data_IF_303153749162
#
_entry.id   IF_303153749162
#
_cell.length_a   1.000
_cell.length_b   1.000
_cell.length_c   1.000
_cell.angle_alpha   90.00
_cell.angle_beta   90.00
_cell.angle_gamma   90.00
#
_symmetry.space_group_name_H-M   'P 1'
#
loop_
_entity.id
_entity.type
_entity.pdbx_description
1 polymer ?
#
# COMPACT_ATOMS: atom_id res chain seq x y z
N UNK A 1 -29.36 -23.88 11.22
CA UNK A 1 -28.09 -23.35 10.41
C UNK A 1 -28.33 -21.96 11.45
N UNK A 2 -27.40 -21.65 12.05
CA UNK A 2 -27.87 -20.61 13.52
C UNK A 2 -26.86 -19.57 13.53
N UNK A 3 -27.57 -18.29 13.50
CA UNK A 3 -26.88 -16.78 13.79
C UNK A 3 -25.54 -16.47 13.09
N UNK A 4 -25.01 -17.14 13.85
CA UNK A 4 -23.27 -17.65 13.47
C UNK A 4 -22.84 -17.70 12.54
N UNK A 5 -23.35 -18.66 11.65
CA UNK A 5 -22.92 -18.84 10.69
C UNK A 5 -23.34 -17.59 9.26
N UNK A 6 -24.60 -16.59 9.32
CA UNK A 6 -24.81 -15.64 8.95
C UNK A 6 -23.72 -14.32 9.20
N UNK A 7 -23.44 -14.34 10.10
CA UNK A 7 -22.81 -13.79 10.65
C UNK A 7 -21.10 -13.27 9.87
N UNK A 8 -20.37 -14.57 10.33
CA UNK A 8 -19.24 -14.69 9.49
C UNK A 8 -19.37 -14.88 8.00
N UNK A 9 -20.69 -15.33 7.45
CA UNK A 9 -20.71 -15.23 5.64
C UNK A 9 -20.81 -13.37 5.51
N UNK A 10 -21.36 -12.71 6.34
CA UNK A 10 -21.55 -11.14 6.13
C UNK A 10 -19.73 -10.52 6.48
N UNK A 11 -19.27 -11.61 7.19
CA UNK A 11 -17.51 -10.34 7.30
C UNK A 11 -16.80 -10.94 5.93
N UNK A 12 -16.84 -11.99 5.24
CA UNK A 12 -15.94 -12.14 4.02
C UNK A 12 -16.33 -11.66 3.46
N UNK A 13 -17.60 -11.74 2.86
CA UNK A 13 -18.34 -10.58 2.09
C UNK A 13 -18.17 -9.19 1.81
N UNK A 14 -18.58 -8.23 3.27
CA UNK A 14 -17.78 -6.93 3.30
C UNK A 14 -16.53 -7.28 2.96
N UNK A 15 -15.73 -7.96 3.80
CA UNK A 15 -14.18 -7.77 3.07
C UNK A 15 -14.02 -7.91 1.71
N UNK A 16 -14.97 -9.05 0.94
CA UNK A 16 -14.47 -8.91 -0.67
C UNK A 16 -14.98 -7.80 -1.17
N UNK A 17 -15.93 -7.12 -0.61
CA UNK A 17 -16.21 -5.53 -1.62
C UNK A 17 -15.37 -4.72 -1.01
N UNK A 18 -15.29 -4.47 -0.07
CA UNK A 18 -14.27 -3.16 0.62
C UNK A 18 -12.97 -3.27 -0.08
N UNK A 19 -12.23 -5.01 -0.38
CA UNK A 19 -10.81 -4.98 -0.52
C UNK A 19 -11.28 -4.51 -2.47
N UNK A 20 -11.97 -5.18 -2.89
CA UNK A 20 -12.36 -4.68 -4.53
C UNK A 20 -12.37 -3.28 -4.82
N UNK A 21 -13.36 -2.37 -4.01
CA UNK A 21 -13.79 -0.99 -4.00
C UNK A 21 -12.19 -0.35 -4.26
N UNK A 22 -11.10 -0.91 -2.95
CA UNK A 22 -10.11 -0.26 -2.68
C UNK A 22 -9.00 -0.53 -4.12
N UNK A 23 -8.83 -1.72 -4.29
CA UNK A 23 -8.21 -2.20 -5.51
C UNK A 23 -8.21 -1.59 -6.88
N UNK A 24 -9.81 -1.86 -7.26
CA UNK A 24 -9.92 -0.98 -8.40
C UNK A 24 -9.92 0.24 -8.35
N UNK A 25 -10.32 0.77 -7.07
CA UNK A 25 -10.06 2.64 -7.12
C UNK A 25 -8.72 3.07 -7.37
N UNK A 26 -7.30 2.16 -6.73
CA UNK A 26 -6.25 2.13 -6.71
C UNK A 26 -5.49 2.20 -8.31
N UNK A 27 -6.49 0.92 -8.92
CA UNK A 27 -5.90 0.25 -10.27
C UNK A 27 -6.48 1.53 -11.66
N UNK A 28 -7.81 2.26 -10.87
CA UNK A 28 -7.93 3.62 -11.96
C UNK A 28 -7.52 4.59 -11.24
N UNK A 29 -6.56 4.79 -10.66
CA UNK A 29 -5.22 5.91 -9.98
C UNK A 29 -4.63 5.57 -10.80
N UNK A 30 -3.81 4.17 -11.05
CA UNK A 30 -2.81 3.93 -11.80
C UNK A 30 -2.89 4.20 -13.59
N UNK A 31 -4.47 3.88 -13.73
CA UNK A 31 -4.41 3.71 -15.06
C UNK A 31 -4.83 5.32 -15.34
N UNK A 32 -5.12 6.54 -14.74
CA UNK A 32 -4.83 7.80 -14.92
C UNK A 32 -3.78 8.64 -15.20
N UNK A 33 -2.78 8.01 -14.26
CA UNK A 33 -1.09 8.29 -14.23
C UNK A 33 -0.31 7.59 -15.01
N UNK A 34 -0.70 7.11 -15.89
CA UNK A 34 0.14 6.21 -17.22
C UNK A 34 0.95 5.59 -16.07
N UNK A 35 0.53 4.41 -15.20
CA UNK A 35 1.40 3.48 -14.29
C UNK A 35 0.98 1.75 -14.83
N UNK A 36 0.07 1.81 -16.18
CA UNK A 36 -0.11 0.53 -16.34
C UNK A 36 1.22 0.11 -17.52
N UNK A 37 1.58 -1.25 -17.63
CA UNK A 37 2.64 -1.81 -18.46
C UNK A 37 2.35 -1.33 -19.60
N UNK A 38 0.77 -1.84 -20.46
CA UNK A 38 0.66 -1.41 -21.54
C UNK A 38 0.31 -0.20 -22.12
N UNK A 39 0.88 0.91 -21.08
CA UNK A 39 0.83 2.39 -21.36
C UNK A 39 2.21 3.06 -21.17
N UNK A 40 2.65 2.48 -20.87
CA UNK A 40 4.50 2.76 -20.54
C UNK A 40 5.28 2.21 -21.73
N UNK A 41 5.05 0.75 -22.08
CA UNK A 41 5.64 -0.29 -22.35
C UNK A 41 7.66 -0.05 -22.01
N UNK A 42 7.97 -0.27 -20.47
CA UNK A 42 9.24 0.48 -20.07
C UNK A 42 10.42 -0.50 -20.90
N UNK A 43 11.68 0.20 -21.37
CA UNK A 43 12.74 -0.49 -21.88
C UNK A 43 13.58 -0.81 -20.96
N UNK A 44 13.68 -0.11 -19.82
CA UNK A 44 14.98 0.01 -19.05
C UNK A 44 14.65 -0.68 -17.35
N UNK A 45 15.35 -1.27 -16.76
CA UNK A 45 15.30 -1.78 -15.45
C UNK A 45 16.00 -1.08 -14.11
N UNK A 46 15.39 -0.82 -13.44
CA UNK A 46 16.04 0.05 -12.85
C UNK A 46 16.55 -0.93 -11.04
N UNK A 47 17.94 -0.89 -10.62
CA UNK A 47 18.27 -1.60 -9.83
C UNK A 47 18.36 -1.06 -8.54
N UNK A 48 17.28 -1.20 -7.97
CA UNK A 48 17.60 -1.02 -6.42
C UNK A 48 17.94 -2.46 -5.61
N UNK A 49 18.63 -1.91 -4.26
CA UNK A 49 19.17 -3.10 -3.63
C UNK A 49 18.10 -3.99 -2.81
N UNK A 50 16.73 -4.00 -3.27
CA UNK A 50 16.03 -5.15 -2.45
C UNK A 50 15.85 -6.47 -3.32
N UNK A 51 15.86 -7.22 -2.13
CA UNK A 51 16.03 -8.77 -2.13
C UNK A 51 15.10 -9.36 -2.74
N UNK A 52 13.81 -8.76 -2.64
CA UNK A 52 13.03 -9.46 -3.77
C UNK A 52 12.89 -9.10 -5.08
N UNK A 53 13.42 -7.63 -5.30
CA UNK A 53 12.90 -7.41 -6.72
C UNK A 53 14.61 -7.91 -7.44
N UNK A 54 15.47 -7.90 -6.96
CA UNK A 54 16.97 -8.69 -7.31
C UNK A 54 16.68 -10.13 -7.75
N UNK A 55 15.88 -10.76 -6.85
CA UNK A 55 15.48 -11.75 -7.07
C UNK A 55 14.19 -12.17 -8.68
N UNK A 56 13.70 -11.51 -8.86
CA UNK A 56 12.63 -10.85 -9.94
C UNK A 56 13.56 -10.97 -11.00
N UNK A 57 14.53 -9.56 -10.73
CA UNK A 57 14.92 -9.04 -11.96
C UNK A 57 16.42 -10.53 -12.45
N UNK A 58 16.82 -11.94 -11.76
CA UNK A 58 17.29 -12.73 -11.74
C UNK A 58 16.24 -13.61 -12.35
N UNK A 59 15.55 -14.11 -12.60
CA UNK A 59 14.81 -14.75 -13.37
C UNK A 59 14.57 -14.63 -14.58
N UNK A 60 15.33 -13.42 -15.15
CA UNK A 60 14.79 -13.14 -17.04
C UNK A 60 13.01 -12.55 -16.92
N UNK A 61 12.39 -12.96 -16.18
CA UNK A 61 10.96 -12.49 -16.73
C UNK A 61 10.97 -11.12 -17.16
N UNK A 62 12.08 -9.99 -16.53
CA UNK A 62 11.57 -8.26 -17.26
C UNK A 62 12.43 -8.29 -18.29
N UNK A 63 13.51 -9.08 -18.71
CA UNK A 63 13.71 -9.15 -20.20
C UNK A 63 12.90 -9.80 -20.91
N UNK A 64 12.36 -10.52 -20.55
CA UNK A 64 11.39 -11.27 -21.28
C UNK A 64 10.02 -10.40 -21.53
N UNK A 65 9.43 -9.79 -20.93
CA UNK A 65 8.83 -8.79 -21.18
C UNK A 65 9.45 -7.56 -22.47
N UNK A 66 10.24 -7.26 -22.21
CA UNK A 66 11.00 -6.18 -23.52
C UNK A 66 11.13 -7.06 -24.34
N UNK A 67 11.61 -7.99 -24.74
CA UNK A 67 11.43 -8.84 -25.79
C UNK A 67 9.94 -8.97 -26.38
N UNK A 68 8.97 -8.61 -25.75
CA UNK A 68 7.72 -9.21 -26.02
C UNK A 68 6.55 -8.06 -25.66
N UNK A 69 6.19 -6.99 -26.53
CA UNK A 69 5.73 -6.32 -25.68
C UNK A 69 4.09 -6.20 -25.54
N UNK A 70 3.80 -7.38 -26.42
CA UNK A 70 2.18 -7.63 -26.31
C UNK A 70 1.98 -8.43 -24.61
N UNK A 71 3.31 -8.51 -23.83
CA UNK A 71 2.84 -9.10 -22.76
C UNK A 71 3.02 -8.56 -21.98
N UNK A 72 3.33 -7.05 -21.80
CA UNK A 72 2.73 -5.81 -21.04
C UNK A 72 1.23 -5.73 -20.86
N UNK A 73 0.83 -5.58 -21.99
CA UNK A 73 -1.03 -5.84 -21.85
C UNK A 73 -1.72 -6.66 -20.88
N UNK A 74 -1.07 -7.97 -21.44
CA UNK A 74 -1.46 -9.60 -20.34
C UNK A 74 -1.34 -9.43 -19.46
N UNK A 75 -0.31 -9.07 -18.44
CA UNK A 75 -0.18 -8.63 -17.23
C UNK A 75 -1.11 -8.03 -16.43
N UNK A 76 -1.18 -6.75 -17.60
CA UNK A 76 -2.73 -5.39 -17.21
C UNK A 76 -3.78 -5.91 -17.26
N UNK A 77 -4.30 -6.96 -18.35
CA UNK A 77 -5.75 -7.60 -18.05
C UNK A 77 -5.68 -8.37 -17.16
N UNK A 78 -4.82 -9.29 -16.99
CA UNK A 78 -4.83 -10.62 -15.77
C UNK A 78 -4.66 -9.43 -14.59
N UNK A 79 -3.80 -9.02 -13.77
CA UNK A 79 -4.20 -7.90 -12.64
C UNK A 79 -5.88 -7.55 -12.44
N UNK A 80 -5.94 -6.99 -13.80
CA UNK A 80 -7.62 -6.27 -13.85
C UNK A 80 -8.93 -7.97 -13.45
N UNK A 81 -8.21 -9.05 -14.07
CA UNK A 81 -9.92 -10.04 -14.25
C UNK A 81 -9.43 -10.60 -13.50
N UNK A 82 -7.94 -11.07 -12.16
CA UNK A 82 -8.26 -12.17 -11.81
C UNK A 82 -9.13 -11.94 -10.52
N UNK A 83 -9.25 -10.93 -9.88
CA UNK A 83 -10.42 -10.21 -8.69
C UNK A 83 -11.86 -11.10 -9.15
N UNK A 84 -12.29 -10.95 -10.14
CA UNK A 84 -13.18 -11.32 -11.00
C UNK A 84 -13.35 -12.56 -10.63
N UNK A 85 -12.53 -14.22 -11.14
CA UNK A 85 -12.43 -14.92 -11.09
C UNK A 85 -12.70 -15.25 -9.46
N UNK A 86 -12.17 -14.62 -8.68
CA UNK A 86 -12.39 -14.75 -7.14
C UNK A 86 -13.57 -14.94 -6.40
N UNK A 87 -14.29 -13.65 -7.18
CA UNK A 87 -15.51 -13.01 -7.00
C UNK A 87 -16.55 -14.00 -7.44
N UNK A 88 -16.53 -14.64 -8.79
CA UNK A 88 -17.47 -15.87 -9.49
C UNK A 88 -17.12 -16.97 -8.69
N UNK A 89 -16.47 -17.52 -8.15
CA UNK A 89 -16.11 -18.40 -7.36
C UNK A 89 -16.59 -18.24 -6.22
N UNK A 90 -16.46 -17.28 -5.38
CA UNK A 90 -17.13 -17.23 -4.23
C UNK A 90 -18.80 -16.80 -3.92
N UNK A 91 -19.73 -16.12 -4.99
CA UNK A 91 -20.39 -16.53 -5.17
C UNK A 91 -21.56 -17.66 -5.53
N UNK A 92 -20.93 -18.56 -6.29
CA UNK A 92 -21.00 -19.90 -6.31
C UNK A 92 -20.92 -20.52 -5.40
N UNK A 93 -20.11 -20.56 -4.33
CA UNK A 93 -19.78 -21.68 -3.40
C UNK A 93 -19.52 -21.41 -2.15
N UNK A 94 -19.77 -20.38 -1.79
CA UNK A 94 -19.76 -19.00 -0.53
C UNK A 94 -18.86 -19.52 0.01
N UNK A 95 -17.79 -19.49 -0.58
CA UNK A 95 -16.35 -19.81 0.15
C UNK A 95 -15.22 -19.55 -0.54
N UNK A 96 -14.18 -18.92 -0.25
CA UNK A 96 -12.99 -18.79 -1.13
C UNK A 96 -12.19 -19.99 -1.07
N UNK A 97 -11.07 -20.45 -1.99
CA UNK A 97 -10.57 -21.11 -2.31
C UNK A 97 -9.38 -21.21 -2.62
N UNK A 98 -8.11 -21.53 -2.13
CA UNK A 98 -7.01 -21.68 -1.41
C UNK A 98 -6.30 -21.42 -3.20
N UNK A 99 -6.77 -22.41 -4.05
CA UNK A 99 -5.35 -22.32 -4.95
C UNK A 99 -5.81 -20.98 -5.73
N UNK A 100 -6.71 -20.68 -5.86
CA UNK A 100 -7.46 -19.22 -6.47
C UNK A 100 -6.69 -18.31 -5.79
N UNK A 101 -6.80 -18.55 -4.44
CA UNK A 101 -5.97 -17.08 -3.20
C UNK A 101 -5.00 -16.87 -3.34
N UNK A 102 -4.23 -18.17 -3.51
CA UNK A 102 -2.42 -18.19 -3.90
C UNK A 102 -2.10 -17.97 -5.21
N UNK A 103 -2.80 -18.48 -6.19
CA UNK A 103 -2.63 -17.70 -7.40
C UNK A 103 -2.77 -16.36 -7.17
N UNK A 104 -3.64 -15.44 -6.97
CA UNK A 104 -4.05 -14.20 -7.09
C UNK A 104 -2.84 -13.49 -6.37
N UNK A 105 -2.55 -14.14 -4.99
CA UNK A 105 -1.20 -13.03 -4.01
C UNK A 105 -0.30 -13.26 -4.86
N UNK A 106 0.31 -14.53 -5.47
CA UNK A 106 1.90 -14.48 -6.17
C UNK A 106 1.73 -13.85 -7.38
N UNK A 107 0.52 -13.64 -8.11
CA UNK A 107 0.92 -12.83 -9.24
C UNK A 107 0.57 -11.45 -8.45
N UNK A 108 -0.04 -11.00 -7.95
CA UNK A 108 -0.06 -9.65 -7.55
C UNK A 108 1.30 -9.13 -6.70
N UNK A 109 2.09 -9.76 -6.02
CA UNK A 109 3.32 -9.78 -5.70
C UNK A 109 4.12 -9.63 -6.79
N UNK A 110 4.45 -10.57 -8.04
CA UNK A 110 4.68 -9.73 -8.53
C UNK A 110 4.87 -9.27 -9.55
N UNK A 111 3.64 -8.90 -10.10
CA UNK A 111 2.70 -7.42 -10.75
C UNK A 111 3.50 -6.24 -9.83
N UNK A 112 3.61 -6.25 -8.48
CA UNK A 112 4.00 -5.05 -8.18
C UNK A 112 5.48 -5.00 -8.07
N UNK A 113 6.04 -6.17 -8.18
CA UNK A 113 7.80 -6.11 -7.59
C UNK A 113 7.95 -5.38 -9.28
N UNK A 114 7.38 -5.97 -10.01
CA UNK A 114 7.83 -5.45 -11.58
C UNK A 114 7.33 -4.06 -11.96
N UNK A 115 6.27 -3.80 -11.58
CA UNK A 115 6.38 -2.15 -11.61
C UNK A 115 7.24 -1.41 -10.88
N UNK A 116 7.60 -1.77 -9.49
CA UNK A 116 8.67 -1.19 -8.73
C UNK A 116 10.09 -1.30 -9.87
N UNK A 117 10.43 -2.40 -10.53
CA UNK A 117 11.76 -2.62 -11.16
C UNK A 117 11.61 -1.73 -12.49
N UNK A 118 10.45 -1.60 -13.01
CA UNK A 118 10.18 -1.13 -14.30
C UNK A 118 10.20 0.59 -14.76
N UNK A 119 8.61 0.80 -13.59
CA UNK A 119 7.83 1.56 -13.76
C UNK A 119 8.33 2.46 -12.29
N UNK A 120 9.46 2.82 -11.52
CA UNK A 120 9.84 2.83 -10.48
C UNK A 120 8.78 3.56 -9.18
N UNK A 121 7.42 2.56 -9.28
CA UNK A 121 6.81 2.50 -8.67
C UNK A 121 6.51 2.08 -7.45
N UNK A 122 6.90 3.18 -5.89
CA UNK A 122 7.28 2.37 -4.75
C UNK A 122 6.24 1.44 -4.23
N UNK A 123 7.51 0.59 -3.91
CA UNK A 123 6.62 -0.77 -3.38
C UNK A 123 6.03 -0.41 -1.87
N UNK A 124 6.58 0.06 -0.91
CA UNK A 124 6.03 0.84 0.16
C UNK A 124 4.30 0.63 0.63
N UNK A 125 4.08 1.44 -0.24
CA UNK A 125 2.14 1.51 -0.15
C UNK A 125 1.29 0.14 -0.50
N UNK A 126 1.94 -0.54 -1.68
CA UNK A 126 1.23 -1.17 -1.99
C UNK A 126 1.39 -2.98 -1.42
N UNK A 127 2.09 -2.66 -0.17
CA UNK A 127 2.58 -4.20 0.43
C UNK A 127 1.25 -4.36 1.52
N UNK A 128 0.65 -3.78 1.40
CA UNK A 128 -1.14 -4.23 2.18
C UNK A 128 -2.08 -5.07 1.15
N UNK A 129 -1.66 -4.40 0.49
CA UNK A 129 -2.75 -5.07 -0.81
C UNK A 129 -2.54 -6.44 -0.98
N UNK A 130 -0.85 -7.15 -0.64
CA UNK A 130 -0.35 -8.38 -0.96
C UNK A 130 -0.95 -9.13 0.30
N UNK A 131 -0.64 -8.53 1.73
CA UNK A 131 -0.52 -8.76 2.82
C UNK A 131 -1.96 -9.41 2.61
N UNK A 132 -3.31 -8.51 2.38
CA UNK A 132 -4.98 -8.88 2.59
C UNK A 132 -5.24 -9.66 1.65
N UNK A 133 -4.52 -9.50 0.74
CA UNK A 133 -5.02 -11.01 0.02
C UNK A 133 -4.82 -12.61 0.24
N UNK A 134 -3.80 -12.76 1.12
CA UNK A 134 -4.16 -13.55 1.92
C UNK A 134 -5.32 -14.17 2.63
N UNK A 135 -6.28 -13.01 2.60
CA UNK A 135 -7.15 -13.56 3.23
C UNK A 135 -8.54 -14.80 2.45
N UNK A 136 -8.25 -14.00 0.81
CA UNK A 136 -8.42 -15.60 0.35
C UNK A 136 -8.27 -16.84 0.26
N UNK A 137 -7.15 -17.40 0.65
CA UNK A 137 -6.48 -18.18 1.07
C UNK A 137 -7.14 -19.04 2.04
N UNK A 138 -7.93 -18.33 3.18
CA UNK A 138 -9.02 -18.68 3.93
C UNK A 138 -10.59 -19.02 3.84
N UNK A 139 -10.49 -20.93 3.45
CA UNK A 139 -11.76 -21.64 3.33
C UNK A 139 -12.90 -22.09 4.37
N UNK A 140 -12.08 -21.32 5.83
CA UNK A 140 -12.85 -21.73 6.78
C UNK A 140 -12.45 -20.07 7.67
N UNK A 141 -13.77 -20.08 8.45
CA UNK A 141 -14.25 -18.62 9.28
C UNK A 141 -13.36 -18.29 10.70
N UNK A 142 -12.62 -19.70 11.46
CA UNK A 142 -11.64 -19.22 11.91
C UNK A 142 -10.29 -18.77 11.53
N UNK A 143 -9.75 -19.37 10.03
CA UNK A 143 -8.47 -19.11 9.54
C UNK A 143 -8.37 -17.61 9.12
N UNK A 144 -9.54 -17.29 8.40
CA UNK A 144 -10.04 -15.87 8.05
C UNK A 144 -10.08 -14.62 9.22
N UNK A 145 -10.52 -14.78 9.98
CA UNK A 145 -10.00 -14.37 11.78
C UNK A 145 -8.97 -14.36 12.12
N UNK A 146 -7.51 -15.16 12.27
CA UNK A 146 -6.76 -15.26 12.66
C UNK A 146 -5.41 -14.40 11.63
N UNK A 147 -6.17 -14.59 10.10
CA UNK A 147 -5.23 -14.28 9.20
C UNK A 147 -5.67 -12.19 9.47
N UNK A 148 -6.56 -12.06 9.35
CA UNK A 148 -7.38 -10.59 9.90
C UNK A 148 -6.39 -10.15 10.77
N UNK A 149 -6.84 -10.78 12.18
CA UNK A 149 -5.26 -9.98 13.42
C UNK A 149 -4.24 -10.29 13.16
N UNK A 150 -3.64 -10.94 12.42
CA UNK A 150 -2.37 -10.75 11.72
C UNK A 150 -1.70 -9.82 10.78
N UNK A 151 -2.72 -9.60 9.81
CA UNK A 151 -2.69 -8.73 8.56
C UNK A 151 -2.67 -7.01 9.41
N UNK A 152 -3.37 -7.20 10.81
CA UNK A 152 -3.87 -5.96 11.63
C UNK A 152 -2.68 -5.80 12.42
N UNK A 153 -1.73 -6.75 12.99
CA UNK A 153 -0.62 -6.42 13.43
C UNK A 153 0.44 -6.01 12.53
N UNK A 154 0.51 -6.47 11.93
CA UNK A 154 1.35 -6.04 10.49
C UNK A 154 1.41 -4.78 10.01
N UNK A 155 0.40 -4.28 9.82
CA UNK A 155 -0.36 -2.96 9.82
C UNK A 155 0.50 -1.65 10.65
N UNK A 156 -0.38 -1.91 12.13
CA UNK A 156 0.23 -1.44 13.18
C UNK A 156 1.65 -1.68 13.14
N UNK A 157 2.79 -2.54 13.11
CA UNK A 157 4.37 -2.74 13.11
C UNK A 157 4.19 -2.00 11.88
N UNK A 158 4.53 -1.76 10.98
CA UNK A 158 4.83 -1.01 9.89
C UNK A 158 4.59 0.58 10.11
N UNK A 159 4.03 0.92 10.86
CA UNK A 159 3.26 2.71 11.40
C UNK A 159 4.64 2.62 12.48
N UNK A 160 4.78 1.95 13.32
CA UNK A 160 5.32 2.19 14.56
C UNK A 160 6.88 1.65 14.23
N UNK A 161 6.98 0.47 13.42
CA UNK A 161 8.45 0.54 13.26
C UNK A 161 9.02 1.59 12.26
N UNK A 162 8.25 2.27 11.39
CA UNK A 162 8.69 3.37 10.79
C UNK A 162 9.02 4.62 11.84
N UNK A 163 8.09 4.82 13.15
CA UNK A 163 8.26 6.06 13.53
C UNK A 163 9.35 5.67 14.32
N UNK A 164 9.97 4.00 15.16
CA UNK A 164 11.31 4.08 15.71
C UNK A 164 12.66 4.16 14.78
N UNK A 165 12.63 3.87 13.80
CA UNK A 165 13.70 4.11 12.85
C UNK A 165 13.78 5.41 12.48
N UNK A 166 13.05 6.40 12.36
CA UNK A 166 13.29 7.73 12.54
C UNK A 166 13.89 8.13 14.09
N UNK A 167 13.18 7.56 15.33
CA UNK A 167 13.67 7.54 16.42
C UNK A 167 15.09 7.41 16.49
N UNK A 168 15.83 6.28 16.11
CA UNK A 168 17.02 5.68 16.34
C UNK A 168 18.28 6.16 15.52
N UNK A 169 17.64 6.70 14.50
CA UNK A 169 18.91 7.12 13.19
C UNK A 169 19.07 8.79 14.45
N UNK A 170 18.77 9.36 15.28
CA UNK A 170 18.32 11.03 14.99
C UNK A 170 17.61 11.60 14.46
N UNK A 171 16.70 11.38 13.72
CA UNK A 171 16.60 11.89 12.56
C UNK A 171 15.70 13.33 13.20
N UNK A 172 15.22 12.95 14.29
CA UNK A 172 14.17 14.36 15.17
C UNK A 172 14.93 15.17 15.65
N UNK A 173 16.49 15.34 15.99
CA UNK A 173 17.94 16.02 16.42
C UNK A 173 18.23 16.80 15.42
N UNK A 174 18.29 16.10 14.63
CA UNK A 174 19.05 17.05 13.36
C UNK A 174 18.07 18.56 12.91
N UNK A 175 18.27 19.07 12.56
CA UNK A 175 17.55 20.35 12.27
C UNK A 175 17.02 20.90 11.10
N UNK A 176 17.96 19.80 10.12
CA UNK A 176 17.80 20.45 8.72
C UNK A 176 17.43 18.88 7.84
N UNK A 177 17.05 18.11 8.65
CA UNK A 177 16.50 16.68 7.84
C UNK A 177 15.36 16.81 7.19
N UNK A 178 14.57 16.93 7.85
CA UNK A 178 12.97 17.63 6.87
C UNK A 178 13.65 18.14 5.44
N UNK A 179 13.78 19.37 5.67
CA UNK A 179 14.63 19.87 4.65
C UNK A 179 15.12 19.65 3.33
N UNK A 180 16.35 18.69 4.02
CA UNK A 180 17.13 17.87 2.81
C UNK A 180 16.13 17.03 2.30
N UNK A 181 15.31 16.21 3.15
CA UNK A 181 14.40 14.97 2.24
C UNK A 181 13.80 15.57 1.50
N UNK A 182 13.34 16.91 1.52
CA UNK A 182 12.47 17.82 0.46
C UNK A 182 13.10 17.88 -0.30
N UNK A 183 14.27 18.73 -0.14
CA UNK A 183 15.52 19.19 -1.22
C UNK A 183 15.66 17.76 -2.22
N UNK A 184 15.66 16.58 -1.71
CA UNK A 184 15.87 15.60 -2.54
C UNK A 184 14.81 15.26 -3.40
N UNK A 185 13.56 14.97 -2.48
CA UNK A 185 12.44 14.77 -3.21
C UNK A 185 12.03 15.22 -4.72
N UNK A 186 11.86 16.54 -3.99
CA UNK A 186 11.64 18.11 -4.79
C UNK A 186 12.54 18.70 -5.82
N UNK A 187 13.90 17.90 -5.73
CA UNK A 187 15.25 18.89 -6.89
C UNK A 187 14.95 18.68 -8.05
N UNK A 188 14.24 17.58 -8.72
CA UNK A 188 13.25 18.17 -10.01
C UNK A 188 12.71 19.40 -10.44
N UNK A 189 12.10 20.09 -9.39
CA UNK A 189 11.30 21.13 -9.74
C UNK A 189 12.04 22.45 -9.00
N UNK A 190 13.34 22.38 -8.29
CA UNK A 190 13.89 23.31 -8.24
C UNK A 190 14.82 23.36 -9.52
N UNK A 191 15.16 22.58 -10.27
CA UNK A 191 16.11 22.55 -11.50
C UNK A 191 15.15 23.04 -12.56
N UNK A 192 14.03 22.77 -12.78
CA UNK A 192 13.38 23.38 -13.54
C UNK A 192 12.25 25.00 -13.24
N UNK A 193 12.33 25.53 -14.19
CA UNK A 193 11.39 26.42 -13.67
C UNK A 193 9.78 26.30 -13.92
N UNK A 194 9.26 26.18 -12.53
CA UNK A 194 8.05 25.77 -12.04
C UNK A 194 7.92 26.81 -11.53
N UNK A 195 6.50 27.50 -11.79
CA UNK A 195 5.76 28.41 -11.79
C UNK A 195 4.68 28.12 -10.95
N UNK A 196 4.23 26.98 -10.59
CA UNK A 196 3.24 26.52 -9.87
C UNK A 196 3.18 26.62 -8.49
N UNK A 197 1.93 26.93 -7.47
CA UNK A 197 2.20 27.48 -6.39
C UNK A 197 2.66 26.41 -5.45
N UNK A 198 2.21 25.20 -6.41
CA UNK A 198 3.26 23.92 -5.21
C UNK A 198 4.61 23.42 -5.08
N UNK A 199 4.57 24.23 -6.02
CA UNK A 199 6.66 24.60 -6.15
C UNK A 199 6.98 25.75 -5.21
N UNK A 200 6.44 26.86 -5.02
CA UNK A 200 6.38 27.64 -4.20
C UNK A 200 6.26 27.90 -3.01
N UNK A 201 5.18 26.66 -2.63
CA UNK A 201 4.42 25.90 -1.27
C UNK A 201 6.23 24.96 -0.65
N UNK A 202 6.35 24.21 -1.54
CA UNK A 202 8.12 23.62 -1.33
C UNK A 202 8.75 24.29 -0.68
N UNK A 203 9.24 25.33 -1.84
CA UNK A 203 10.80 26.03 -2.13
C UNK A 203 10.28 26.59 -0.59
N UNK A 204 9.42 27.45 -0.04
CA UNK A 204 8.96 27.79 1.54
C UNK A 204 9.49 27.13 2.53
N UNK A 205 8.98 25.81 2.35
CA UNK A 205 9.45 24.43 3.32
C UNK A 205 10.68 23.92 3.58
N UNK A 206 11.00 24.07 2.48
CA UNK A 206 12.87 23.69 2.82
C UNK A 206 13.48 24.86 3.15
N UNK A 207 13.05 26.17 3.25
CA UNK A 207 13.70 27.44 3.43
C UNK A 207 13.53 27.44 4.94
N UNK A 208 12.27 26.77 5.61
CA UNK A 208 11.44 27.19 6.42
C UNK A 208 12.33 25.79 7.50
N UNK A 209 13.65 25.67 7.80
CA UNK A 209 14.02 24.33 8.60
C UNK A 209 12.94 23.78 9.91
N UNK A 210 12.98 25.17 10.77
CA UNK A 210 12.43 25.40 12.28
C UNK A 210 10.63 24.55 11.79
N UNK A 211 9.85 24.88 11.02
CA UNK A 211 8.83 24.77 10.44
C UNK A 211 8.93 23.08 9.71
N UNK A 212 9.89 22.96 9.02
CA UNK A 212 9.89 21.25 8.54
C UNK A 212 10.02 20.31 9.19
N UNK A 213 10.95 20.93 10.58
CA UNK A 213 11.60 19.64 10.95
C UNK A 213 10.31 19.22 12.20
N UNK A 214 9.44 20.75 12.67
CA UNK A 214 8.29 20.71 13.30
C UNK A 214 7.02 19.80 12.74
N UNK A 215 7.06 19.89 11.66
CA UNK A 215 6.28 18.29 10.83
C UNK A 215 6.69 17.65 10.62
N UNK A 216 8.09 17.10 10.43
CA UNK A 216 8.73 15.83 10.80
C UNK A 216 8.55 15.29 12.11
N UNK A 217 8.75 15.88 13.16
CA UNK A 217 8.56 15.87 14.30
C UNK A 217 7.19 15.48 14.54
N UNK A 218 6.16 15.83 14.23
CA UNK A 218 4.65 15.76 14.40
C UNK A 218 4.13 14.32 13.73
N UNK A 219 4.57 14.63 12.52
CA UNK A 219 4.32 12.88 11.52
C UNK A 219 5.28 11.89 12.17
N UNK A 220 6.09 11.87 13.24
CA UNK A 220 6.73 10.51 14.01
C UNK A 220 6.22 10.15 14.76
N UNK A 221 5.48 11.34 16.00
CA UNK A 221 4.64 11.11 16.99
C UNK A 221 3.21 10.66 16.12
N UNK A 222 2.74 11.10 14.95
CA UNK A 222 1.56 10.52 14.53
C UNK A 222 1.98 9.10 14.44
N UNK A 223 2.88 8.55 13.40
CA UNK A 223 3.12 7.07 13.36
C UNK A 223 2.96 6.47 14.45
N UNK A 224 3.28 6.96 15.56
CA UNK A 224 3.78 6.17 16.79
C UNK A 224 2.60 5.96 17.52
N UNK A 225 1.21 6.48 17.16
CA UNK A 225 0.15 6.73 17.94
C UNK A 225 -0.63 5.12 17.63
N UNK A 226 -0.02 4.75 15.97
CA UNK A 226 0.04 3.07 15.82
C UNK A 226 -0.03 2.09 16.99
N UNK A 227 1.27 2.46 17.94
CA UNK A 227 1.34 1.42 19.32
C UNK A 227 0.56 0.90 19.93
N UNK A 228 -0.24 2.19 20.34
CA UNK A 228 -1.59 1.75 20.49
C UNK A 228 -2.65 0.74 20.46
N UNK A 229 -3.03 0.58 18.97
CA UNK A 229 -3.37 -0.31 18.29
C UNK A 229 -2.80 -1.77 18.60
N UNK A 230 -1.73 -1.99 19.22
CA UNK A 230 -1.26 -3.44 20.14
C UNK A 230 -1.55 -3.73 20.81
N UNK A 231 -2.09 -3.03 22.03
CA UNK A 231 -2.61 -3.13 23.43
C UNK A 231 -4.65 -2.99 23.15
N UNK A 232 -5.24 -2.40 22.43
CA UNK A 232 -6.24 -2.34 22.34
C UNK A 232 -6.86 -2.05 21.25
N UNK A 233 -8.43 -2.26 20.88
CA UNK A 233 -8.73 -2.19 19.88
C UNK A 233 -9.93 -1.00 19.77
N UNK A 234 -9.86 -0.16 21.55
CA UNK A 234 -10.83 0.84 21.37
C UNK A 234 -10.72 1.84 20.74
N UNK A 235 -9.52 2.13 19.67
CA UNK A 235 -8.77 3.14 19.43
C UNK A 235 -8.66 3.40 18.15
N UNK A 236 -9.17 1.95 17.36
CA UNK A 236 -8.94 1.91 15.87
C UNK A 236 -10.08 2.42 14.77
N UNK A 237 -11.06 3.09 15.30
CA UNK A 237 -11.61 4.00 14.45
C UNK A 237 -10.80 5.86 14.72
N UNK A 238 -10.27 6.11 15.34
CA UNK A 238 -9.06 6.90 15.71
C UNK A 238 -7.63 6.83 14.86
N UNK A 239 -7.34 5.30 15.00
CA UNK A 239 -6.38 5.08 13.96
C UNK A 239 -6.35 5.16 12.61
N UNK A 240 -7.51 4.94 12.29
CA UNK A 240 -8.28 5.11 10.26
C UNK A 240 -8.13 6.39 10.08
N UNK A 241 -8.75 7.12 10.88
CA UNK A 241 -9.09 8.87 11.13
C UNK A 241 -7.33 9.05 10.94
N UNK A 242 -6.51 8.80 11.81
CA UNK A 242 -5.19 9.32 11.71
C UNK A 242 -4.22 8.66 10.68
N UNK A 243 -4.81 7.39 10.02
CA UNK A 243 -4.24 6.72 8.55
C UNK A 243 -4.76 7.83 7.82
N UNK A 244 -5.44 8.05 7.41
CA UNK A 244 -6.36 9.11 6.58
C UNK A 244 -5.60 10.70 6.66
N UNK A 245 -5.05 11.30 7.19
CA UNK A 245 -4.63 12.54 7.53
C UNK A 245 -2.90 12.25 7.53
N UNK A 246 -2.40 11.10 7.79
CA UNK A 246 -1.09 10.84 7.50
C UNK A 246 -1.64 10.86 6.03
N UNK A 247 -1.87 9.93 5.20
CA UNK A 247 -1.90 9.77 3.85
C UNK A 247 -1.93 11.24 3.02
N UNK A 248 -3.19 11.65 3.37
CA UNK A 248 -3.14 13.90 3.15
C UNK A 248 -1.89 14.09 3.17
N UNK A 249 -1.72 14.06 4.38
CA UNK A 249 -0.56 15.25 4.41
C UNK A 249 1.16 14.63 3.83
N UNK A 250 1.31 13.12 3.74
CA UNK A 250 2.36 12.93 3.12
C UNK A 250 1.94 13.05 1.47
N UNK A 251 1.13 13.67 0.52
CA UNK A 251 0.61 13.52 -0.32
C UNK A 251 1.15 15.42 -0.52
N UNK A 252 0.56 15.63 -0.30
CA UNK A 252 0.95 17.55 0.30
C UNK A 252 2.35 18.55 0.59
N UNK A 253 3.02 17.13 1.59
CA UNK A 253 4.03 18.08 1.73
C UNK A 253 5.62 16.92 0.89
N UNK A 254 5.59 15.65 1.21
CA UNK A 254 6.17 14.82 0.34
C UNK A 254 6.23 14.29 -1.48
N UNK A 255 4.43 14.71 -1.71
CA UNK A 255 4.24 13.89 -2.59
C UNK A 255 4.36 12.38 -2.85
N UNK A 256 4.13 12.19 -2.06
CA UNK A 256 4.60 10.46 -2.18
C UNK A 256 3.25 9.73 -2.32
N UNK A 257 2.73 8.95 -2.96
CA UNK A 257 1.32 8.58 -3.78
C UNK A 257 1.15 7.49 -2.44
N UNK A 258 0.66 7.30 -1.43
CA UNK A 258 0.45 7.12 -0.65
C UNK A 258 -0.59 6.05 -0.68
N UNK A 259 -1.86 6.37 -1.38
CA UNK A 259 -3.00 6.13 -1.06
C UNK A 259 -3.67 4.63 -0.89
N UNK A 260 -2.72 4.08 -1.83
CA UNK A 260 -2.81 2.43 -1.65
C UNK A 260 -2.47 1.93 -0.52
N UNK A 261 -1.81 2.60 1.02
CA UNK A 261 -1.87 2.28 2.18
C UNK A 261 -3.35 2.25 2.87
N UNK A 262 -4.13 2.99 2.17
CA UNK A 262 -5.76 3.11 2.60
C UNK A 262 -6.34 2.11 2.66
N UNK A 263 -5.53 0.57 1.77
CA UNK A 263 -6.37 -0.67 1.71
C UNK A 263 -6.61 -1.39 3.52
N UNK A 264 -5.41 -0.81 4.19
CA UNK A 264 -5.12 -1.26 5.62
C UNK A 264 -5.91 -1.24 6.48
N UNK A 265 -6.49 0.12 5.96
CA UNK A 265 -8.16 0.33 6.90
C UNK A 265 -8.78 -0.53 7.45
N UNK A 266 -9.24 -1.56 6.08
CA UNK A 266 -10.16 -2.96 6.48
C UNK A 266 -9.74 -3.56 7.54
N UNK A 267 -8.01 -3.96 7.91
CA UNK A 267 -7.80 -4.05 9.11
C UNK A 267 -7.99 -4.50 10.80
N UNK A 268 -8.52 -2.57 10.60
CA UNK A 268 -8.87 -1.65 11.72
C UNK A 268 -10.13 -1.86 11.86
N UNK A 269 -11.07 -1.29 10.43
CA UNK A 269 -12.39 -1.30 10.46
C UNK A 269 -13.49 -2.19 10.75
N UNK A 270 -12.94 -3.76 10.04
CA UNK A 270 -13.78 -4.90 10.48
C UNK A 270 -13.24 -5.66 11.58
N UNK A 271 -12.20 -5.11 12.28
CA UNK A 271 -11.88 -5.74 13.48
C UNK A 271 -13.22 -5.09 14.89
N UNK A 272 -13.84 -4.48 14.67
CA UNK A 272 -14.63 -3.80 15.43
C UNK A 272 -16.19 -4.32 15.25
N UNK A 273 -16.47 -4.89 14.13
CA UNK A 273 -18.11 -5.45 14.04
C UNK A 273 -18.05 -6.93 14.65
N UNK A 274 -17.06 -7.20 15.60
CA UNK A 274 -17.04 -8.58 15.82
C UNK A 274 -17.58 -8.03 17.71
N UNK A 275 -18.17 -7.09 18.17
CA UNK A 275 -18.28 -6.33 19.57
C UNK A 275 -19.58 -5.30 19.45
N UNK A 276 -20.41 -5.54 18.24
CA UNK A 276 -22.35 -4.72 18.27
C UNK A 276 -22.56 -6.05 17.71
#
# INVERSE_FOLDING_TARGET
MSDVCRIWADGKHKFLVNYLLFFYAVFFFFFINHKFFGQVQPMYFRLEPDLPQLFVLATGIPKWLVLHPGAYVWLDVVVLLFPAAIVAYYYRNNKFNLVLGVSFTAYLMLYFLLQSALLNVSLHPCVPYVILSGMFWCNSDLRFQLVLKVARFIVLYMFASAAMWKILRGALIEPQQMSYILMEQHANYMVSDCNAWICSFHTYLIQSPVLSQTLYIVATFLEMTFIAGFFTRKYDKLLVLLLIVFVVFNQIIMRIPYWAILVSAITLWESISDYD
#
